data_IF_740434651636
#
_entry.id   IF_740434651636
#
_cell.length_a   1.000
_cell.length_b   1.000
_cell.length_c   1.000
_cell.angle_alpha   90.00
_cell.angle_beta   90.00
_cell.angle_gamma   90.00
#
_symmetry.space_group_name_H-M   'P 1'
#
loop_
_entity.id
_entity.type
_entity.pdbx_description
1 polymer ?
#
# COMPACT_ATOMS: atom_id res chain seq x y z
N UNK A 1 -7.61 -8.41 8.56
CA UNK A 1 -8.63 -9.22 9.48
C UNK A 1 -8.43 -8.11 10.14
N UNK A 2 -7.89 -7.30 10.89
CA UNK A 2 -8.00 -6.34 12.20
C UNK A 2 -8.57 -4.89 11.80
N UNK A 3 -8.63 -4.42 10.44
CA UNK A 3 -8.82 -3.21 9.65
C UNK A 3 -10.25 -2.80 9.43
N UNK A 4 -10.77 -4.56 8.76
CA UNK A 4 -12.65 -4.48 8.87
C UNK A 4 -13.02 -4.68 10.60
N UNK A 5 -11.97 -5.75 10.95
CA UNK A 5 -12.70 -6.02 12.50
C UNK A 5 -13.38 -4.65 12.98
N UNK A 6 -12.12 -3.47 12.88
CA UNK A 6 -12.10 -2.48 13.78
C UNK A 6 -13.35 -1.34 13.01
N UNK A 7 -13.40 -1.82 11.89
CA UNK A 7 -14.74 -0.75 11.33
C UNK A 7 -16.22 -1.57 11.67
N UNK A 8 -16.39 -2.88 11.40
CA UNK A 8 -17.46 -3.76 12.28
C UNK A 8 -17.70 -3.79 12.89
N UNK A 9 -16.87 -3.20 14.28
CA UNK A 9 -17.03 -3.54 15.51
C UNK A 9 -17.51 -1.83 15.93
N UNK A 10 -16.73 -0.95 15.34
CA UNK A 10 -17.55 0.70 15.45
C UNK A 10 -18.77 1.21 15.21
N UNK A 11 -19.03 0.22 13.94
CA UNK A 11 -19.80 0.88 12.99
C UNK A 11 -21.11 -0.07 13.46
N UNK A 12 -21.71 -0.47 14.16
CA UNK A 12 -22.81 -1.42 14.28
C UNK A 12 -23.44 -2.53 13.06
N UNK A 13 -24.45 -3.02 13.34
CA UNK A 13 -25.19 -3.83 12.40
C UNK A 13 -25.89 -3.62 11.06
N UNK A 14 -25.66 -2.29 10.69
CA UNK A 14 -26.50 -2.05 9.54
C UNK A 14 -25.67 -1.76 7.77
N UNK A 15 -25.91 -2.02 7.18
CA UNK A 15 -25.40 -1.86 5.76
C UNK A 15 -24.67 -0.31 5.90
N UNK A 16 -23.81 0.06 5.24
CA UNK A 16 -22.25 1.03 5.08
C UNK A 16 -22.17 1.70 3.71
N UNK A 17 -21.99 2.54 3.51
CA UNK A 17 -20.74 2.98 2.48
C UNK A 17 -19.78 3.24 2.39
N UNK A 18 -18.62 2.04 1.86
CA UNK A 18 -17.16 2.35 2.05
C UNK A 18 -16.62 3.55 1.46
N UNK A 19 -16.30 4.59 1.47
CA UNK A 19 -15.28 5.62 0.60
C UNK A 19 -13.84 5.87 0.79
N UNK A 20 -13.41 5.20 -0.15
CA UNK A 20 -11.79 5.48 -0.55
C UNK A 20 -11.21 6.68 -1.29
N UNK A 21 -9.86 6.48 -0.97
CA UNK A 21 -8.93 7.72 -1.76
C UNK A 21 -8.57 6.64 -3.04
N UNK A 22 -7.70 7.29 -3.46
CA UNK A 22 -7.00 6.48 -4.70
C UNK A 22 -5.91 5.82 -4.09
N UNK A 23 -5.16 6.09 -3.52
CA UNK A 23 -4.30 5.32 -2.38
C UNK A 23 -4.68 4.07 -1.85
N UNK A 24 -5.69 4.83 -0.85
CA UNK A 24 -6.64 3.63 -0.16
C UNK A 24 -7.14 2.77 -0.93
N UNK A 25 -7.50 2.84 -1.90
CA UNK A 25 -8.19 2.20 -2.71
C UNK A 25 -7.23 0.73 -3.14
N UNK A 26 -6.05 1.04 -3.41
CA UNK A 26 -5.22 0.63 -3.68
C UNK A 26 -4.49 -0.43 -2.47
N UNK A 27 -4.66 0.22 -1.38
CA UNK A 27 -4.06 -0.70 0.01
C UNK A 27 -4.91 -1.71 -0.11
N UNK A 28 -6.69 -1.54 0.17
CA UNK A 28 -7.91 -2.14 0.26
C UNK A 28 -7.74 -3.44 -0.89
N UNK A 29 -7.34 -3.18 -2.27
CA UNK A 29 -7.71 -3.43 -2.83
C UNK A 29 -6.26 -5.24 -3.12
N UNK A 30 -5.58 -4.76 -2.83
CA UNK A 30 -3.92 -5.94 -2.60
C UNK A 30 -4.18 -6.73 -1.29
N UNK A 31 -4.96 -6.33 -0.68
CA UNK A 31 -5.29 -7.17 0.85
C UNK A 31 -6.56 -7.70 0.79
N UNK A 32 -7.76 -7.34 0.46
CA UNK A 32 -9.06 -7.76 -0.10
C UNK A 32 -9.69 -8.18 -1.18
N UNK A 33 -11.01 -9.33 -1.24
CA UNK A 33 -11.18 -9.23 -2.16
C UNK A 33 -13.13 -8.50 -2.05
N UNK A 34 -14.20 -8.36 -3.05
CA UNK A 34 -15.03 -7.97 -2.63
C UNK A 34 -16.00 -8.75 -1.81
N UNK A 35 -15.62 -9.83 -1.74
CA UNK A 35 -16.22 -10.96 -0.82
C UNK A 35 -16.19 -10.46 0.72
N UNK A 36 -15.29 -10.22 1.08
CA UNK A 36 -14.39 -9.65 2.26
C UNK A 36 -15.53 -8.78 2.55
N UNK A 37 -15.71 -7.47 1.53
CA UNK A 37 -15.53 -6.42 2.42
C UNK A 37 -17.12 -6.55 1.96
N UNK A 38 -18.19 -7.14 1.36
CA UNK A 38 -19.48 -7.38 1.43
C UNK A 38 -20.26 -8.18 2.91
N UNK A 39 -18.99 -9.27 3.11
CA UNK A 39 -19.09 -9.62 4.26
C UNK A 39 -19.66 -8.83 5.62
N UNK A 40 -19.13 -8.19 5.60
CA UNK A 40 -18.39 -6.57 6.37
C UNK A 40 -19.69 -5.75 6.59
N UNK A 41 -20.80 -5.84 5.63
CA UNK A 41 -21.91 -5.10 5.95
C UNK A 41 -21.69 -4.17 5.15
N UNK A 42 -20.77 -4.02 4.17
CA UNK A 42 -20.50 -3.14 2.90
C UNK A 42 -20.91 -2.90 1.55
N UNK A 43 -22.20 -1.96 1.53
CA UNK A 43 -23.20 -2.34 -0.01
C UNK A 43 -22.41 -1.64 -1.13
N UNK A 44 -21.95 -0.66 -0.79
CA UNK A 44 -21.07 0.50 -1.96
C UNK A 44 -19.81 0.87 -1.79
N UNK A 45 -18.89 0.33 -2.80
CA UNK A 45 -17.36 1.50 -2.17
C UNK A 45 -17.54 2.28 -3.67
N UNK A 46 -17.29 3.45 -2.97
CA UNK A 46 -17.03 5.00 -3.50
C UNK A 46 -15.95 5.52 -3.61
N UNK A 47 -15.61 6.16 -4.29
CA UNK A 47 -14.48 7.02 -5.00
C UNK A 47 -14.52 8.39 -4.12
N UNK A 48 -13.59 8.71 -3.44
CA UNK A 48 -13.71 10.37 -2.51
C UNK A 48 -13.30 11.29 -3.31
N UNK A 49 -12.81 11.38 -4.73
CA UNK A 49 -12.62 12.13 -5.77
C UNK A 49 -13.80 12.96 -6.97
N UNK A 50 -14.89 11.30 -6.70
CA UNK A 50 -15.71 11.52 -7.51
C UNK A 50 -16.95 12.06 -6.81
N UNK A 51 -17.40 13.36 -7.31
CA UNK A 51 -19.18 13.29 -7.11
C UNK A 51 -20.02 12.08 -6.91
N UNK A 52 -20.55 11.70 -5.31
CA UNK A 52 -21.26 10.92 -5.21
C UNK A 52 -22.63 11.21 -5.19
N UNK A 53 -23.57 10.32 -4.47
CA UNK A 53 -25.26 10.82 -4.74
C UNK A 53 -25.32 10.32 -3.22
N UNK A 54 -26.32 11.40 -2.47
CA UNK A 54 -26.27 11.21 -1.14
C UNK A 54 -27.26 9.96 -0.69
N UNK A 55 -26.28 9.33 0.08
CA UNK A 55 -27.40 7.72 0.28
C UNK A 55 -27.43 8.06 2.32
N UNK A 56 -28.70 7.40 2.78
CA UNK A 56 -29.22 7.39 3.66
C UNK A 56 -28.83 6.79 4.80
N UNK A 57 -27.31 5.47 4.22
CA UNK A 57 -26.42 4.91 5.22
C UNK A 57 -25.13 5.87 5.85
N UNK A 58 -25.02 4.88 7.25
CA UNK A 58 -23.64 5.43 7.62
C UNK A 58 -22.44 5.27 6.92
N UNK A 59 -21.57 6.01 6.50
CA UNK A 59 -20.52 6.32 5.95
C UNK A 59 -19.14 5.96 6.66
N UNK A 60 -18.52 5.03 6.20
CA UNK A 60 -16.94 4.87 6.35
C UNK A 60 -15.73 5.31 5.32
N UNK A 61 -15.06 6.15 5.80
CA UNK A 61 -13.65 7.14 4.90
C UNK A 61 -12.97 5.94 5.73
N UNK A 62 -12.33 5.47 4.44
CA UNK A 62 -10.54 4.78 4.77
C UNK A 62 -9.90 5.94 3.79
N UNK A 63 -9.19 7.01 4.36
CA UNK A 63 -8.68 7.86 3.63
C UNK A 63 -6.92 8.40 3.62
N UNK A 64 -6.41 8.92 2.89
CA UNK A 64 -5.33 9.32 3.99
C UNK A 64 -5.23 10.67 4.09
N UNK A 65 -4.44 10.79 4.98
CA UNK A 65 -4.36 12.40 5.62
C UNK A 65 -3.64 13.36 5.33
N UNK A 66 -4.22 13.54 3.58
CA UNK A 66 -3.95 14.46 3.34
C UNK A 66 -4.65 15.98 3.03
N UNK A 67 -4.23 17.09 2.44
CA UNK A 67 -4.96 18.00 3.39
C UNK A 67 -6.19 17.90 1.78
N UNK A 68 -6.09 17.25 0.29
CA UNK A 68 -6.55 17.40 -0.49
C UNK A 68 -8.11 16.25 -0.14
N UNK A 69 -7.77 15.09 0.84
CA UNK A 69 -8.45 14.31 0.77
C UNK A 69 -9.43 15.25 2.42
N UNK A 70 -9.44 15.67 3.21
CA UNK A 70 -9.79 16.24 4.57
C UNK A 70 -10.62 16.98 3.55
N UNK A 71 -9.96 17.90 2.80
CA UNK A 71 -11.21 18.93 1.93
C UNK A 71 -12.58 18.48 1.09
N UNK A 72 -12.16 17.04 0.70
CA UNK A 72 -12.74 16.44 0.21
C UNK A 72 -14.19 15.95 1.46
N UNK A 73 -13.85 15.38 2.28
CA UNK A 73 -14.86 14.75 3.28
C UNK A 73 -15.26 16.41 4.25
N UNK A 74 -14.81 17.53 4.33
CA UNK A 74 -15.41 18.65 4.62
C UNK A 74 -16.81 19.29 3.27
N UNK A 75 -16.05 18.99 2.54
CA UNK A 75 -17.44 19.59 1.27
C UNK A 75 -18.19 18.34 1.45
N UNK A 76 -18.40 17.74 1.35
CA UNK A 76 -19.66 16.03 1.89
C UNK A 76 -20.70 16.57 2.56
N UNK A 77 -19.63 17.49 3.82
CA UNK A 77 -20.56 18.37 5.24
C UNK A 77 -20.79 19.54 4.87
N UNK A 78 -21.11 20.57 3.86
CA UNK A 78 -20.95 21.64 3.43
C UNK A 78 -20.13 22.30 3.37
N UNK A 79 -19.08 22.03 3.29
CA UNK A 79 -17.33 22.91 2.91
C UNK A 79 -17.03 23.01 4.61
N UNK A 80 -15.97 23.90 4.61
CA UNK A 80 -15.17 24.26 5.65
C UNK A 80 -15.74 24.84 6.82
N UNK A 81 -16.89 25.54 6.49
CA UNK A 81 -17.18 26.18 7.91
C UNK A 81 -19.18 25.33 8.08
N UNK A 82 -19.31 24.22 7.57
CA UNK A 82 -20.69 23.61 7.67
C UNK A 82 -22.00 25.05 6.94
N UNK A 83 -20.80 26.36 6.39
CA UNK A 83 -22.57 27.14 6.26
C UNK A 83 -22.07 27.24 4.69
N UNK A 84 -21.64 26.51 3.88
CA UNK A 84 -21.76 26.81 2.32
C UNK A 84 -23.20 26.17 1.69
N UNK A 85 -23.80 27.27 2.21
CA UNK A 85 -25.14 27.23 1.70
C UNK A 85 -26.30 27.29 2.40
N UNK A 86 -26.06 28.55 3.52
CA UNK A 86 -27.15 29.48 3.89
C UNK A 86 -28.44 29.80 2.81
N UNK A 87 -29.15 28.43 2.44
CA UNK A 87 -29.98 28.65 1.11
C UNK A 87 -29.95 27.22 0.77
N UNK A 88 -31.08 26.50 0.78
CA UNK A 88 -31.65 25.39 0.33
C UNK A 88 -30.68 24.16 -0.66
N UNK A 89 -29.16 23.94 -0.14
CA UNK A 89 -28.79 23.08 -1.31
C UNK A 89 -27.58 22.40 -0.52
N UNK A 90 -27.16 22.76 0.71
CA UNK A 90 -25.80 22.24 1.45
C UNK A 90 -26.11 20.77 1.87
N UNK A 91 -26.80 20.33 0.83
CA UNK A 91 -27.18 18.57 1.32
C UNK A 91 -25.58 17.34 1.82
N UNK A 92 -25.90 17.65 3.38
CA UNK A 92 -25.40 16.88 4.07
C UNK A 92 -25.30 14.97 3.41
N UNK A 93 -24.58 14.53 2.85
CA UNK A 93 -24.55 13.07 2.38
C UNK A 93 -25.00 12.29 3.01
N UNK A 94 -24.63 11.94 3.83
CA UNK A 94 -24.46 11.30 4.93
C UNK A 94 -24.78 11.36 6.28
N UNK A 95 -25.76 10.09 6.92
CA UNK A 95 -26.66 10.82 8.33
C UNK A 95 -25.34 10.24 9.66
N UNK A 96 -24.60 9.63 9.24
CA UNK A 96 -23.19 9.29 10.38
C UNK A 96 -21.98 8.96 9.59
N UNK A 97 -20.83 9.10 10.40
CA UNK A 97 -19.66 8.99 9.64
C UNK A 97 -18.54 8.53 10.87
N UNK A 98 -17.97 7.25 10.05
CA UNK A 98 -16.84 7.01 10.76
C UNK A 98 -15.54 7.43 9.92
N UNK A 99 -14.41 7.73 10.57
CA UNK A 99 -13.19 7.89 10.06
C UNK A 99 -12.19 7.40 10.05
N UNK A 100 -11.19 6.72 9.63
CA UNK A 100 -10.40 6.10 9.29
C UNK A 100 -9.08 6.06 8.77
N UNK A 101 -8.22 7.06 9.23
CA UNK A 101 -7.36 7.28 8.87
C UNK A 101 -5.96 6.51 8.36
N UNK A 102 -5.11 6.39 7.21
CA UNK A 102 -3.99 5.61 7.29
C UNK A 102 -3.01 5.72 8.27
N UNK A 103 -2.46 6.98 7.74
CA UNK A 103 -1.62 7.50 8.75
C UNK A 103 -1.80 8.54 10.31
N UNK A 104 -1.23 8.90 10.72
CA UNK A 104 -1.02 9.76 11.92
C UNK A 104 -1.57 11.34 11.60
N UNK A 105 -2.64 11.60 12.01
CA UNK A 105 -3.24 12.97 11.30
C UNK A 105 -2.67 14.24 11.73
N UNK A 106 -1.90 15.53 11.21
CA UNK A 106 -1.67 16.61 11.75
C UNK A 106 -2.51 16.95 12.67
N UNK A 107 -1.90 17.62 13.31
CA UNK A 107 -2.67 18.63 14.25
C UNK A 107 -3.66 19.92 13.47
N UNK A 108 -3.10 20.57 12.06
CA UNK A 108 -3.51 21.24 11.17
C UNK A 108 -5.31 20.26 10.78
N UNK A 109 -4.70 19.28 10.28
CA UNK A 109 -5.96 18.63 9.59
C UNK A 109 -7.07 18.64 10.69
N UNK A 110 -6.84 18.38 12.18
CA UNK A 110 -7.98 17.84 12.93
C UNK A 110 -8.03 18.98 13.49
N UNK A 111 -7.56 20.36 12.98
CA UNK A 111 -8.47 21.65 13.76
C UNK A 111 -9.37 21.89 12.57
N UNK A 112 -8.89 21.80 11.41
CA UNK A 112 -10.04 21.51 10.27
C UNK A 112 -11.27 20.64 10.39
N UNK A 113 -10.89 19.74 10.72
CA UNK A 113 -12.26 18.87 10.80
C UNK A 113 -12.98 19.45 12.34
N UNK A 114 -12.81 19.79 13.12
CA UNK A 114 -13.00 20.23 14.22
C UNK A 114 -13.85 21.55 14.11
N UNK A 115 -13.48 22.15 12.67
CA UNK A 115 -14.00 23.86 12.44
C UNK A 115 -15.58 23.70 11.47
N UNK A 116 -15.74 22.22 11.24
CA UNK A 116 -16.80 22.25 10.79
C UNK A 116 -18.14 21.67 11.85
N UNK A 117 -19.23 22.24 12.18
CA UNK A 117 -19.83 21.51 13.20
C UNK A 117 -20.84 20.16 13.09
N UNK A 118 -21.39 20.36 11.37
CA UNK A 118 -22.33 19.32 10.33
C UNK A 118 -21.47 18.04 10.61
N UNK A 119 -20.25 17.89 10.37
CA UNK A 119 -19.71 17.13 10.49
C UNK A 119 -18.89 16.36 12.02
N UNK A 120 -18.81 17.28 12.86
CA UNK A 120 -18.50 16.92 14.36
C UNK A 120 -19.62 16.12 15.09
N UNK A 121 -21.14 17.04 14.71
CA UNK A 121 -22.26 16.39 15.00
C UNK A 121 -22.51 14.72 14.18
N UNK A 122 -22.10 14.45 13.02
CA UNK A 122 -22.67 13.33 12.88
C UNK A 122 -21.36 12.34 12.59
N UNK A 123 -20.57 12.79 13.20
CA UNK A 123 -19.08 11.75 13.27
C UNK A 123 -19.00 11.05 14.54
N UNK A 124 -19.39 9.64 14.42
CA UNK A 124 -19.25 8.92 15.70
C UNK A 124 -17.84 7.95 16.11
N UNK A 125 -16.71 8.06 15.38
CA UNK A 125 -15.27 7.13 15.35
C UNK A 125 -14.78 8.56 14.34
N UNK A 126 -13.26 8.21 15.12
CA UNK A 126 -12.14 9.29 14.44
C UNK A 126 -10.87 8.21 14.96
N UNK A 127 -10.55 7.49 14.44
CA UNK A 127 -9.25 6.60 14.76
C UNK A 127 -7.77 6.25 13.54
N UNK A 128 -6.78 6.61 13.98
CA UNK A 128 -5.75 6.33 13.13
C UNK A 128 -5.35 4.31 13.16
N UNK A 129 -5.56 3.98 11.58
CA UNK A 129 -5.24 2.31 11.45
C UNK A 129 -3.90 2.04 10.93
N UNK A 130 -2.73 3.15 10.70
CA UNK A 130 -1.19 3.09 10.59
C UNK A 130 -1.14 2.22 9.67
N UNK A 131 -1.63 1.89 8.49
CA UNK A 131 -1.40 1.30 7.06
C UNK A 131 -1.77 2.10 5.84
N UNK A 132 -0.15 2.11 5.27
CA UNK A 132 -0.14 2.87 4.28
C UNK A 132 0.95 2.33 3.37
N UNK A 133 1.20 0.96 3.82
CA UNK A 133 1.62 -0.19 2.45
C UNK A 133 0.70 -0.91 1.70
N UNK A 134 1.18 -1.39 0.91
CA UNK A 134 0.71 -2.42 -0.11
C UNK A 134 0.88 -3.66 -0.02
N UNK A 135 0.48 -4.51 0.06
CA UNK A 135 0.85 -5.98 0.22
C UNK A 135 0.85 -6.56 -0.92
N UNK A 136 2.10 -7.37 -1.90
CA UNK A 136 1.68 -7.83 -2.79
C UNK A 136 1.58 -9.26 -2.84
N UNK A 137 2.34 -9.88 -1.75
CA UNK A 137 2.55 -11.30 -1.04
C UNK A 137 2.05 -11.25 0.17
N UNK A 138 2.09 -12.76 1.12
CA UNK A 138 2.55 -12.87 1.89
C UNK A 138 3.99 -12.74 2.99
N UNK A 139 4.37 -11.85 1.98
CA UNK A 139 6.11 -11.26 2.54
C UNK A 139 6.53 -10.54 2.06
N UNK A 140 6.01 -10.25 0.84
CA UNK A 140 5.97 -8.40 0.24
C UNK A 140 5.24 -7.50 0.36
N UNK A 141 6.36 -6.70 0.28
CA UNK A 141 5.19 -4.89 0.56
C UNK A 141 5.97 -4.12 -0.35
N UNK A 142 5.32 -3.13 -1.10
CA UNK A 142 5.65 -2.17 -1.56
C UNK A 142 5.24 -0.93 -0.81
N UNK A 143 6.43 -0.04 -0.60
CA UNK A 143 5.80 1.45 -0.37
C UNK A 143 5.24 2.74 -1.24
N UNK A 144 5.54 2.19 -3.00
CA UNK A 144 4.55 2.71 -3.54
C UNK A 144 5.25 4.28 -3.40
N UNK A 145 6.40 4.59 -4.59
CA UNK A 145 7.05 5.88 -4.70
C UNK A 145 7.55 6.16 -6.33
N UNK A 146 6.22 5.99 -7.31
CA UNK A 146 6.64 5.87 -8.15
C UNK A 146 7.96 7.10 -8.92
N UNK A 147 8.20 8.11 -8.51
CA UNK A 147 9.66 8.99 -8.49
C UNK A 147 10.85 8.46 -7.60
N UNK A 148 10.44 7.57 -6.58
CA UNK A 148 11.55 7.47 -5.89
C UNK A 148 12.74 6.89 -6.70
N UNK A 149 12.48 6.30 -7.97
CA UNK A 149 13.62 5.42 -8.66
C UNK A 149 14.09 6.72 -9.36
N UNK A 150 13.68 7.62 -10.07
CA UNK A 150 14.39 8.69 -10.63
C UNK A 150 15.00 9.60 -9.86
N UNK A 151 14.67 9.29 -8.85
CA UNK A 151 14.55 10.79 -7.87
C UNK A 151 15.82 10.25 -6.86
N UNK A 152 16.64 9.04 -6.80
CA UNK A 152 17.29 8.48 -6.03
C UNK A 152 18.56 7.78 -6.83
N UNK A 153 18.59 7.64 -8.05
CA UNK A 153 19.20 7.09 -9.28
C UNK A 153 19.86 8.31 -10.85
N UNK A 154 18.64 9.61 -10.19
CA UNK A 154 18.74 10.52 -11.49
C UNK A 154 20.01 11.62 -10.96
N UNK A 155 20.54 12.02 -12.03
CA UNK A 155 21.56 13.27 -11.72
C UNK A 155 21.59 14.07 -11.46
N UNK A 156 21.69 15.08 -9.80
CA UNK A 156 20.87 15.87 -9.40
C UNK A 156 21.64 17.37 -9.74
N UNK A 157 20.35 18.51 -9.41
CA UNK A 157 20.63 19.38 -9.31
C UNK A 157 19.89 20.25 -7.88
N UNK A 158 19.82 21.42 -7.56
CA UNK A 158 19.72 21.80 -5.82
C UNK A 158 18.22 21.60 -5.68
N UNK A 159 17.24 21.89 -7.28
CA UNK A 159 15.46 21.10 -6.90
C UNK A 159 14.93 19.95 -6.62
N UNK A 160 16.00 18.82 -6.78
CA UNK A 160 16.19 17.72 -6.61
C UNK A 160 16.60 17.25 -5.21
N UNK A 161 17.35 18.09 -4.27
CA UNK A 161 17.26 17.20 -3.09
C UNK A 161 16.87 17.86 -1.85
N UNK A 162 15.65 18.82 -2.24
CA UNK A 162 14.53 18.87 -1.39
C UNK A 162 13.04 18.12 -1.53
N UNK A 163 12.71 17.69 -3.04
CA UNK A 163 11.86 16.89 -3.36
C UNK A 163 12.63 14.95 -2.83
N UNK A 164 14.22 15.23 -3.26
CA UNK A 164 14.14 14.05 -2.54
C UNK A 164 13.80 13.73 -0.65
N UNK A 165 14.41 14.90 -0.14
CA UNK A 165 13.91 14.64 0.92
C UNK A 165 12.16 14.59 2.08
N UNK A 166 11.60 15.34 0.66
CA UNK A 166 10.05 15.09 0.75
C UNK A 166 10.03 13.32 0.50
N UNK A 167 10.46 12.90 -0.65
CA UNK A 167 10.25 11.33 -0.54
C UNK A 167 10.65 10.46 0.33
N UNK A 168 11.54 10.72 0.83
CA UNK A 168 12.65 10.04 2.02
C UNK A 168 11.56 10.25 3.05
N UNK A 169 11.12 11.21 3.52
CA UNK A 169 9.80 11.44 4.64
C UNK A 169 8.90 10.48 4.30
N UNK A 170 8.36 10.75 2.94
CA UNK A 170 7.28 9.59 3.12
C UNK A 170 7.18 8.47 2.95
N UNK A 171 8.61 7.44 2.54
CA UNK A 171 8.60 6.60 2.75
C UNK A 171 9.22 5.98 4.06
N UNK A 172 9.97 6.79 4.82
CA UNK A 172 9.87 6.93 6.34
C UNK A 172 8.43 6.43 7.00
N UNK A 173 7.49 7.59 6.91
CA UNK A 173 6.31 7.16 7.07
C UNK A 173 5.46 6.31 6.88
N UNK A 174 5.69 6.02 5.66
CA UNK A 174 4.78 4.73 5.08
C UNK A 174 5.63 3.19 6.00
N UNK A 175 7.09 3.10 6.15
CA UNK A 175 7.59 2.58 6.84
C UNK A 175 7.08 1.70 8.28
N UNK A 176 7.30 3.31 9.25
CA UNK A 176 6.84 3.18 10.11
C UNK A 176 5.28 2.53 10.30
N UNK A 177 4.38 2.78 9.69
CA UNK A 177 3.48 2.44 9.67
C UNK A 177 3.37 0.79 9.49
N UNK A 178 4.18 0.28 8.85
CA UNK A 178 4.33 -1.04 8.71
C UNK A 178 4.77 -1.35 10.17
N UNK A 179 5.62 -1.23 10.78
CA UNK A 179 6.63 -2.19 11.83
C UNK A 179 5.37 -1.64 12.85
N UNK A 180 4.48 -0.37 13.04
CA UNK A 180 3.72 -0.52 13.82
C UNK A 180 2.45 -1.24 13.22
N UNK A 181 2.01 -1.45 12.36
CA UNK A 181 0.64 -2.51 12.10
C UNK A 181 1.68 -4.32 12.97
N UNK A 182 2.30 -4.48 12.73
CA UNK A 182 3.39 -5.84 12.60
C UNK A 182 3.47 -5.93 14.62
N UNK A 183 3.87 -4.73 15.23
CA UNK A 183 4.27 -4.67 16.47
C UNK A 183 5.50 -5.15 16.79
N UNK A 184 6.65 -4.84 15.84
CA UNK A 184 8.10 -4.92 16.13
C UNK A 184 8.90 -3.31 16.19
N UNK A 185 9.47 -3.41 16.65
CA UNK A 185 10.87 -2.90 16.88
C UNK A 185 11.97 -3.07 16.17
N UNK A 186 12.65 -3.00 15.02
CA UNK A 186 13.42 -3.56 14.37
C UNK A 186 14.75 -2.91 14.73
N UNK A 187 15.94 -3.27 14.68
CA UNK A 187 17.68 -2.89 14.73
C UNK A 187 17.75 -2.25 13.44
N UNK A 188 17.82 -1.37 13.00
CA UNK A 188 18.06 -0.79 11.68
C UNK A 188 19.83 -0.58 11.19
N UNK A 189 20.21 -1.77 10.15
CA UNK A 189 21.62 -2.07 9.82
C UNK A 189 21.24 -1.26 8.32
N UNK A 190 22.27 -0.46 8.25
CA UNK A 190 22.24 -0.05 6.71
C UNK A 190 24.12 -0.21 6.15
N UNK A 191 24.54 -0.29 4.53
CA UNK A 191 25.83 0.17 4.44
C UNK A 191 26.21 1.03 4.65
N UNK A 192 27.38 1.52 5.30
CA UNK A 192 27.99 2.59 5.60
C UNK A 192 28.03 3.59 4.39
N UNK A 193 28.08 5.10 4.27
CA UNK A 193 28.60 5.82 2.59
C UNK A 193 30.24 5.40 3.10
N UNK A 194 30.59 5.58 1.88
CA UNK A 194 32.09 5.46 1.11
C UNK A 194 32.46 7.01 0.70
N UNK A 195 33.46 7.16 1.41
CA UNK A 195 33.85 9.03 0.54
C UNK A 195 33.85 8.76 -0.68
N UNK A 196 33.79 10.02 -1.65
CA UNK A 196 33.56 9.42 -3.05
C UNK A 196 35.24 9.97 -3.19
N UNK A 197 35.45 8.92 -4.07
CA UNK A 197 36.91 8.94 -4.71
C UNK A 197 37.16 9.50 -6.19
N UNK A 198 38.02 10.23 -6.72
CA UNK A 198 38.42 10.67 -8.37
C UNK A 198 37.85 9.52 -9.17
N UNK A 199 37.10 9.77 -10.42
CA UNK A 199 36.34 8.81 -11.41
C UNK A 199 34.89 8.32 -10.91
N UNK A 200 34.34 8.32 -9.79
CA UNK A 200 33.00 8.10 -9.11
C UNK A 200 32.20 9.18 -9.97
N UNK A 201 31.03 8.22 -10.58
CA UNK A 201 29.44 9.15 -11.07
C UNK A 201 29.35 9.86 -10.53
N UNK A 202 28.89 10.85 -11.21
CA UNK A 202 28.47 12.42 -10.09
C UNK A 202 26.84 11.74 -9.35
N UNK A 203 26.77 12.53 -8.59
CA UNK A 203 25.59 12.10 -7.73
C UNK A 203 25.64 11.19 -6.73
N UNK A 204 26.87 10.47 -6.63
CA UNK A 204 27.81 9.03 -5.87
C UNK A 204 27.47 9.40 -4.09
N UNK A 205 27.58 10.45 -3.87
CA UNK A 205 27.86 10.82 -2.29
C UNK A 205 26.25 11.15 -1.69
N UNK A 206 25.31 11.54 -2.19
CA UNK A 206 24.24 11.63 -2.39
C UNK A 206 23.04 10.06 -2.39
N UNK A 207 23.88 9.43 -3.47
CA UNK A 207 23.19 7.73 -2.99
C UNK A 207 23.78 7.23 -1.96
N UNK A 208 24.88 7.17 -1.74
CA UNK A 208 25.77 6.30 -0.64
C UNK A 208 25.31 6.87 1.00
N UNK A 209 24.72 8.55 0.83
CA UNK A 209 24.07 8.55 2.30
C UNK A 209 22.82 8.79 2.44
N UNK A 210 22.16 7.84 1.17
CA UNK A 210 20.45 7.91 1.17
C UNK A 210 20.34 6.67 2.43
N UNK A 211 20.84 5.67 2.33
CA UNK A 211 20.21 4.48 3.15
C UNK A 211 20.41 4.50 4.70
N UNK A 212 21.53 6.17 5.11
CA UNK A 212 22.26 6.42 6.59
C UNK A 212 21.35 7.62 6.67
N UNK A 213 20.56 8.16 5.73
CA UNK A 213 19.70 9.61 6.44
C UNK A 213 17.94 8.67 6.15
N UNK A 214 18.04 7.19 5.83
CA UNK A 214 17.05 6.72 5.82
C UNK A 214 16.82 6.18 7.26
N UNK A 215 17.67 5.34 7.52
CA UNK A 215 17.67 4.67 9.00
C UNK A 215 17.64 5.48 9.92
N UNK A 216 18.24 7.16 10.20
CA UNK A 216 18.33 7.82 11.00
C UNK A 216 16.80 8.21 11.24
N UNK A 217 16.25 8.95 9.86
CA UNK A 217 14.95 9.58 10.37
C UNK A 217 13.78 8.28 10.83
N UNK A 218 14.02 6.85 10.00
CA UNK A 218 13.31 5.55 10.48
C UNK A 218 13.62 5.98 12.18
N UNK A 219 14.64 5.58 12.64
CA UNK A 219 14.91 5.60 13.71
C UNK A 219 14.11 6.40 14.82
N UNK A 220 14.21 7.57 14.79
CA UNK A 220 13.82 8.92 15.29
C UNK A 220 12.54 8.44 15.16
N UNK A 221 11.36 8.21 14.17
CA UNK A 221 10.27 7.94 14.14
C UNK A 221 9.67 6.70 14.97
N UNK A 222 10.67 5.73 14.91
CA UNK A 222 9.79 4.51 15.44
C UNK A 222 10.49 4.64 17.31
N UNK A 223 11.24 5.21 17.56
CA UNK A 223 11.65 5.41 19.17
C UNK A 223 10.58 6.57 19.35
N UNK A 224 9.86 7.47 18.90
CA UNK A 224 8.55 8.45 19.07
C UNK A 224 7.24 7.29 19.24
N UNK A 225 7.29 6.47 18.45
CA UNK A 225 6.13 5.49 18.54
C UNK A 225 6.69 4.57 20.09
N UNK A 226 7.83 3.68 20.13
CA UNK A 226 8.12 3.29 21.51
C UNK A 226 7.74 4.20 22.71
N UNK A 227 7.92 5.27 22.63
CA UNK A 227 7.94 6.22 23.83
C UNK A 227 6.40 6.32 23.96
N UNK A 228 5.79 6.39 23.03
CA UNK A 228 4.18 6.77 23.15
C UNK A 228 3.38 4.80 23.07
N UNK A 229 4.54 4.07 23.51
CA UNK A 229 3.64 2.90 23.49
C UNK A 229 3.31 1.89 22.78
N UNK A 230 3.27 2.29 21.82
CA UNK A 230 2.62 1.54 20.42
C UNK A 230 3.74 0.84 20.33
N UNK A 231 4.60 0.52 20.48
CA UNK A 231 6.05 -0.42 19.30
C UNK A 231 6.67 -1.24 20.73
N UNK A 232 6.82 -2.44 20.57
CA UNK A 232 7.82 -3.07 21.67
C UNK A 232 9.19 -2.34 22.79
N UNK A 233 9.07 -2.63 24.04
CA UNK A 233 10.24 -1.54 24.71
C UNK A 233 11.99 -2.28 23.96
N UNK A 234 11.68 -3.51 23.59
CA UNK A 234 13.26 -4.29 23.29
C UNK A 234 12.77 -3.81 21.65
N UNK A 235 14.04 -4.50 20.80
CA UNK A 235 14.39 -4.31 19.48
C UNK A 235 14.10 -6.12 19.51
N UNK A 236 12.77 -6.23 18.06
CA UNK A 236 12.13 -7.60 18.03
C UNK A 236 12.63 -8.26 16.57
N UNK A 237 13.11 -7.36 16.08
CA UNK A 237 13.83 -8.02 14.28
C UNK A 237 14.69 -7.45 13.98
N UNK A 238 15.71 -7.35 13.18
CA UNK A 238 16.71 -6.62 12.37
C UNK A 238 16.19 -6.39 11.09
N UNK A 239 16.24 -5.14 10.80
CA UNK A 239 15.64 -4.15 9.10
C UNK A 239 17.08 -3.65 8.63
N UNK A 240 17.44 -4.69 7.32
CA UNK A 240 18.58 -3.97 6.46
C UNK A 240 18.03 -3.31 5.22
N UNK A 241 18.69 -1.72 5.29
CA UNK A 241 18.48 -1.26 4.00
C UNK A 241 19.76 -0.96 3.34
N UNK A 242 19.65 -1.33 1.76
CA UNK A 242 20.18 -1.50 0.62
C UNK A 242 20.29 -0.85 -0.52
N UNK A 243 20.65 -0.10 -0.83
CA UNK A 243 20.93 0.33 -2.05
C UNK A 243 20.49 -0.61 -3.55
N UNK A 244 19.81 -0.41 -4.55
CA UNK A 244 20.21 -0.63 -5.70
C UNK A 244 21.61 -1.17 -6.44
N UNK A 245 22.57 -0.20 -5.91
CA UNK A 245 23.53 -0.70 -6.32
C UNK A 245 24.24 -1.63 -6.28
N UNK A 246 23.86 -2.14 -4.76
CA UNK A 246 24.61 -2.97 -4.19
C UNK A 246 24.94 -4.32 -5.22
N UNK A 247 23.37 -4.70 -6.24
CA UNK A 247 23.89 -5.59 -7.24
C UNK A 247 22.80 -4.97 -8.61
N UNK A 248 24.23 -4.63 -9.57
CA UNK A 248 23.22 -4.38 -10.26
C UNK A 248 22.54 -5.13 -11.37
N UNK A 249 23.03 -6.32 -11.32
CA UNK A 249 23.08 -7.48 -12.73
C UNK A 249 22.03 -8.27 -11.95
N UNK A 250 20.78 -8.42 -10.87
CA UNK A 250 19.78 -9.30 -11.04
C UNK A 250 18.67 -8.75 -11.65
N UNK A 251 18.20 -7.11 -11.98
CA UNK A 251 17.50 -6.72 -12.52
C UNK A 251 17.02 -6.98 -14.13
N UNK A 252 18.76 -7.47 -14.52
CA UNK A 252 18.48 -7.49 -16.19
C UNK A 252 18.40 -9.40 -16.35
N UNK A 253 18.68 -10.02 -15.83
CA UNK A 253 18.81 -11.43 -15.95
C UNK A 253 17.63 -11.91 -16.43
N UNK A 254 17.15 -12.84 -17.26
CA UNK A 254 15.66 -13.17 -17.63
C UNK A 254 15.91 -14.66 -16.28
N UNK A 255 15.24 -14.42 -15.46
CA UNK A 255 15.39 -15.53 -14.39
C UNK A 255 14.39 -16.23 -14.81
N UNK A 256 14.65 -17.39 -14.50
CA UNK A 256 13.56 -19.66 -14.72
C UNK A 256 12.71 -19.26 -13.64
N UNK A 257 12.26 -19.12 -12.81
CA UNK A 257 11.95 -18.96 -11.85
C UNK A 257 10.43 -18.40 -12.94
N UNK A 258 9.00 -19.64 -12.92
CA UNK A 258 8.15 -19.22 -13.34
C UNK A 258 6.77 -17.76 -13.11
N UNK A 259 7.16 -17.02 -12.18
CA UNK A 259 6.92 -15.96 -11.61
C UNK A 259 7.90 -14.83 -12.21
N UNK A 260 8.95 -14.81 -12.02
CA UNK A 260 9.68 -13.70 -12.92
C UNK A 260 9.24 -13.73 -14.50
N UNK A 261 9.60 -15.03 -15.13
CA UNK A 261 9.57 -15.16 -16.68
C UNK A 261 8.06 -14.86 -16.92
N UNK A 262 6.96 -14.94 -15.97
CA UNK A 262 6.10 -14.49 -16.45
C UNK A 262 5.66 -13.17 -16.68
N UNK A 263 6.51 -12.48 -15.99
CA UNK A 263 6.14 -11.02 -15.74
C UNK A 263 7.04 -10.15 -16.48
N UNK A 264 7.88 -11.02 -16.77
CA UNK A 264 9.15 -10.24 -17.92
C UNK A 264 8.87 -10.89 -19.35
N UNK A 265 8.59 -12.22 -19.83
CA UNK A 265 7.71 -12.37 -20.90
C UNK A 265 7.05 -11.58 -21.25
N UNK A 266 5.85 -11.91 -20.37
CA UNK A 266 4.12 -11.64 -20.86
C UNK A 266 3.62 -10.25 -20.24
N UNK A 267 2.95 -9.64 -20.94
CA UNK A 267 2.36 -8.68 -20.43
C UNK A 267 1.29 -8.70 -19.50
N UNK A 268 1.71 -8.48 -18.01
CA UNK A 268 0.93 -9.06 -16.85
C UNK A 268 1.25 -7.07 -16.06
N UNK A 269 -0.24 -6.55 -15.75
CA UNK A 269 -0.39 -5.12 -15.74
C UNK A 269 -1.28 -5.44 -14.56
N UNK A 270 -0.68 -4.64 -13.69
CA UNK A 270 -1.79 -5.17 -12.56
C UNK A 270 -2.00 -6.28 -11.50
N UNK A 271 -1.20 -7.10 -12.18
CA UNK A 271 -1.50 -8.51 -11.89
C UNK A 271 -2.74 -9.61 -12.89
N UNK A 272 -2.95 -8.93 -13.27
CA UNK A 272 -3.68 -9.07 -14.49
C UNK A 272 -3.38 -9.61 -16.11
N UNK A 273 -3.22 -10.83 -15.61
CA UNK A 273 -2.51 -11.48 -17.21
C UNK A 273 -4.33 -11.43 -18.63
N UNK A 274 -4.23 -10.73 -19.34
CA UNK A 274 -5.52 -11.04 -20.53
C UNK A 274 -4.80 -12.43 -21.54
N UNK A 275 -5.50 -13.10 -21.65
CA UNK A 275 -4.90 -14.40 -22.35
C UNK A 275 -5.31 -13.73 -23.73
N UNK A 276 -4.67 -13.72 -25.02
CA UNK A 276 -5.36 -13.34 -26.12
C UNK A 276 -6.06 -14.68 -26.39
N UNK A 277 -6.66 -14.97 -27.85
CA UNK A 277 -7.10 -16.39 -28.34
C UNK A 277 -6.34 -16.51 -28.78
N UNK A 278 -5.31 -17.92 -28.58
CA UNK A 278 -4.72 -18.48 -29.07
C UNK A 278 -4.44 -18.52 -30.95
N UNK A 279 -4.11 -18.20 -31.80
CA UNK A 279 -3.95 -18.01 -33.18
C UNK A 279 -3.29 -19.48 -33.22
N UNK A 280 -4.61 -19.65 -34.03
CA UNK A 280 -5.36 -21.16 -34.72
C UNK A 280 -3.75 -22.02 -34.80
N UNK A 281 -3.29 -22.40 -34.04
CA UNK A 281 -1.80 -23.53 -34.20
C UNK A 281 -1.73 -24.55 -36.02
N UNK A 282 -1.08 -24.41 -36.52
CA UNK A 282 -0.88 -24.99 -37.81
C UNK A 282 -0.86 -26.46 -37.06
N UNK A 283 -1.41 -27.67 -37.80
CA UNK A 283 -1.99 -28.89 -37.08
C UNK A 283 -0.91 -29.58 -37.12
N UNK A 284 0.83 -29.07 -37.05
CA UNK A 284 1.75 -30.01 -36.49
C UNK A 284 1.82 -30.17 -35.16
N UNK A 285 1.55 -29.33 -34.25
CA UNK A 285 1.62 -29.15 -32.53
C UNK A 285 0.08 -29.95 -31.58
N UNK A 286 -0.57 -30.43 -32.79
CA UNK A 286 -1.97 -31.34 -31.96
C UNK A 286 -1.82 -32.02 -31.23
N UNK A 287 -0.47 -32.61 -30.65
CA UNK A 287 -0.08 -33.54 -29.55
C UNK A 287 -0.15 -32.75 -28.52
N UNK A 288 -0.10 -31.80 -28.15
CA UNK A 288 -0.42 -31.01 -27.20
C UNK A 288 -1.40 -30.05 -26.02
N UNK A 289 -2.75 -31.26 -26.55
CA UNK A 289 -3.92 -30.93 -26.18
C UNK A 289 -4.10 -30.77 -24.70
N UNK A 290 -3.82 -29.26 -24.23
CA UNK A 290 -4.33 -28.97 -22.80
C UNK A 290 -6.36 -28.99 -22.75
N UNK A 291 -6.79 -29.81 -21.63
CA UNK A 291 -8.11 -29.59 -21.98
C UNK A 291 -8.97 -28.79 -22.09
N UNK A 292 -9.27 -28.70 -23.31
CA UNK A 292 -10.38 -27.61 -23.75
C UNK A 292 -11.46 -27.67 -23.09
N UNK A 293 -12.30 -27.46 -22.32
CA UNK A 293 -13.82 -27.76 -21.66
C UNK A 293 -14.26 -25.74 -22.41
N UNK A 294 -14.84 -26.24 -23.18
CA UNK A 294 -15.67 -24.86 -23.97
C UNK A 294 -16.72 -24.70 -22.47
N UNK A 295 -16.83 -23.26 -22.22
CA UNK A 295 -18.28 -22.15 -21.80
C UNK A 295 -17.11 -21.24 -21.62
N UNK A 296 -17.93 -20.11 -22.48
CA UNK A 296 -17.71 -18.77 -22.95
C UNK A 296 -17.96 -18.16 -21.11
N UNK A 297 -17.09 -18.11 -20.47
CA UNK A 297 -17.33 -17.09 -18.88
C UNK A 297 -15.75 -16.06 -19.24
N UNK A 298 -15.14 -15.65 -18.64
CA UNK A 298 -14.61 -14.67 -18.38
C UNK A 298 -13.83 -15.47 -16.90
N UNK A 299 -12.83 -15.83 -16.90
CA UNK A 299 -12.53 -16.37 -15.79
C UNK A 299 -11.19 -15.43 -15.21
N UNK A 300 -11.27 -14.55 -13.82
CA UNK A 300 -10.64 -14.49 -13.17
C UNK A 300 -9.73 -15.16 -12.26
N UNK A 301 -8.29 -15.55 -12.92
CA UNK A 301 -8.03 -16.60 -12.22
C UNK A 301 -7.59 -15.67 -11.09
N UNK A 302 -8.44 -16.07 -9.75
CA UNK A 302 -8.07 -15.68 -7.99
C UNK A 302 -7.09 -17.00 -7.97
N UNK A 303 -6.07 -16.92 -7.23
CA UNK A 303 -5.52 -17.72 -6.29
C UNK A 303 -5.49 -19.20 -6.12
N UNK A 304 -6.47 -19.35 -5.81
CA UNK A 304 -7.68 -20.37 -4.81
C UNK A 304 -7.45 -21.62 -5.94
N UNK A 305 -7.61 -21.59 -7.33
CA UNK A 305 -7.78 -22.66 -8.34
C UNK A 305 -6.56 -23.07 -9.14
N UNK A 306 -5.76 -23.74 -8.16
CA UNK A 306 -4.68 -24.08 -8.84
C UNK A 306 -4.74 -25.09 -8.92
N UNK A 307 -4.81 -26.22 -9.82
CA UNK A 307 -5.15 -27.62 -10.75
C UNK A 307 -3.56 -28.29 -9.73
N UNK A 308 -3.80 -29.45 -8.92
CA UNK A 308 -3.52 -29.99 -7.57
C UNK A 308 -2.36 -30.60 -8.93
N UNK A 309 -0.87 -30.25 -9.66
CA UNK A 309 -0.04 -30.56 -10.14
C UNK A 309 0.75 -31.41 -8.81
N UNK A 310 0.21 -33.09 -8.73
CA UNK A 310 0.90 -33.48 -7.96
C UNK A 310 2.37 -33.93 -8.32
N UNK A 311 3.60 -33.13 -8.35
CA UNK A 311 4.87 -33.82 -8.46
C UNK A 311 5.53 -34.55 -7.59
N UNK A 312 5.65 -35.33 -7.45
CA UNK A 312 6.31 -37.15 -7.12
C UNK A 312 7.59 -36.40 -6.94
N UNK A 313 8.23 -36.37 -5.59
CA UNK A 313 9.71 -36.07 -5.59
C UNK A 313 9.88 -37.57 -4.76
N UNK A 314 11.19 -38.00 -5.11
CA UNK A 314 11.80 -38.87 -4.62
C UNK A 314 12.35 -38.32 -3.41
N UNK A 315 12.07 -38.93 -2.08
CA UNK A 315 12.75 -38.56 -0.95
C UNK A 315 14.53 -38.69 -0.92
N UNK A 316 15.15 -38.31 -1.02
CA UNK A 316 16.37 -38.20 -0.63
C UNK A 316 16.97 -37.37 0.83
N UNK A 317 17.97 -38.47 1.41
CA UNK A 317 18.17 -37.76 2.73
C UNK A 317 18.32 -36.50 3.60
N UNK A 318 18.46 -36.21 4.39
CA UNK A 318 18.80 -35.02 5.71
C UNK A 318 20.43 -35.09 5.48
N UNK A 319 21.27 -33.63 5.95
CA UNK A 319 22.17 -34.10 6.60
C UNK A 319 22.85 -32.80 5.84
N UNK A 320 23.45 -31.62 7.10
CA UNK A 320 24.15 -31.07 6.87
C UNK A 320 24.25 -29.09 6.89
N UNK A 321 24.33 -28.54 7.42
CA UNK A 321 24.44 -27.23 7.60
C UNK A 321 25.76 -26.70 7.11
N UNK A 322 26.16 -25.72 6.79
CA UNK A 322 27.54 -24.60 6.45
C UNK A 322 27.11 -23.68 5.72
N UNK A 323 27.11 -22.38 6.09
CA UNK A 323 27.05 -21.02 5.80
C UNK A 323 28.94 -20.77 5.87
N UNK A 324 29.32 -20.10 5.07
CA UNK A 324 30.44 -18.91 5.26
C UNK A 324 30.48 -17.75 4.12
N UNK A 325 30.85 -16.95 4.60
CA UNK A 325 30.56 -15.60 3.73
C UNK A 325 31.17 -15.82 2.52
#
# INVERSE_FOLDING_TARGET
TYMLGSVVDSAGSGWKVLILDDFTTHVLSSTLRMSDILDCNVSVVEDLAKKREPLQQAAVYFIQPSPQSIARVLEDFGGPTGTSGIGKGAKQLYPSVHIFFSNKVPAEGLEKLKANPRLVKSLKTLKELNLEFLTVDSRTIITDHPEAARLLLGGGGDSSQSSMKKQLDAIVSRLATLFTSLKEFPVIRYKAAQPSQPGDPPGQDVRASFPQLLAQRLWDRLSGLQRAGQLPNKETCDMLVLDRSYDPVAPFIHEWSYEAIAYDLLRIEGNVYRCGPVPSVSPALSSWRFCEKSSEEGYELTSSSICRIRFIYPKTAAGMRKWKF
#
